data_IF_719560632120
#
_entry.id   IF_719560632120
#
_cell.length_a   1.000
_cell.length_b   1.000
_cell.length_c   1.000
_cell.angle_alpha   90.00
_cell.angle_beta   90.00
_cell.angle_gamma   90.00
#
_symmetry.space_group_name_H-M   'P 1'
#
loop_
_entity.id
_entity.type
_entity.pdbx_description
1 polymer ?
#
# COMPACT_ATOMS: atom_id res chain seq x y z
N UNK A 1 6.63 -11.91 -40.40
CA UNK A 1 4.98 -12.23 -40.54
C UNK A 1 4.20 -11.29 -41.56
N UNK A 2 3.43 -10.12 -40.19
CA UNK A 2 2.77 -9.51 -40.38
C UNK A 2 3.20 -8.25 -40.88
N UNK A 3 3.88 -7.95 -41.19
CA UNK A 3 5.24 -6.47 -41.97
C UNK A 3 5.31 -7.29 -43.05
N UNK A 4 5.51 -8.40 -44.00
CA UNK A 4 5.71 -8.67 -45.14
C UNK A 4 7.68 -8.69 -45.20
N UNK A 5 8.18 -8.36 -44.02
CA UNK A 5 9.39 -7.61 -44.20
C UNK A 5 10.25 -8.82 -44.11
N UNK A 6 11.58 -9.32 -43.66
CA UNK A 6 12.75 -10.15 -43.59
C UNK A 6 13.23 -9.47 -41.74
N UNK A 7 13.61 -10.42 -41.49
CA UNK A 7 14.22 -10.63 -40.46
C UNK A 7 15.23 -9.59 -39.86
N UNK A 8 15.46 -8.35 -39.05
CA UNK A 8 16.51 -7.54 -38.94
C UNK A 8 16.55 -6.62 -40.02
N UNK A 9 15.44 -6.71 -40.76
CA UNK A 9 15.19 -5.16 -41.56
C UNK A 9 14.50 -3.67 -41.09
N UNK A 10 14.23 -4.10 -39.51
CA UNK A 10 13.37 -3.34 -38.91
C UNK A 10 13.86 -3.35 -37.37
N UNK A 11 13.18 -2.73 -36.41
CA UNK A 11 13.11 -2.25 -35.04
C UNK A 11 12.10 -2.76 -34.14
N UNK A 12 12.13 -3.40 -33.67
CA UNK A 12 10.46 -3.71 -32.66
C UNK A 12 10.57 -3.06 -31.32
N UNK A 13 10.18 -1.62 -30.77
CA UNK A 13 9.86 -1.60 -29.29
C UNK A 13 8.42 -2.25 -28.75
N UNK A 14 8.22 -2.52 -27.68
CA UNK A 14 7.04 -2.80 -27.45
C UNK A 14 6.85 -1.40 -26.30
N UNK A 15 5.57 -1.08 -26.91
CA UNK A 15 4.75 0.15 -25.98
C UNK A 15 4.00 -0.64 -25.25
N UNK A 16 3.23 -1.50 -25.44
CA UNK A 16 2.45 -1.82 -24.17
C UNK A 16 1.91 -3.68 -24.34
N UNK A 17 2.30 -4.13 -22.67
CA UNK A 17 2.05 -5.60 -22.55
C UNK A 17 0.52 -5.62 -21.76
N UNK A 18 -0.47 -6.73 -22.44
CA UNK A 18 -1.10 -7.37 -21.52
C UNK A 18 -1.77 -8.40 -21.90
N UNK A 19 -2.68 -9.21 -20.66
CA UNK A 19 -3.06 -10.18 -20.69
C UNK A 19 -4.73 -10.73 -20.85
N UNK A 20 -5.06 -11.48 -21.67
CA UNK A 20 -6.72 -11.80 -21.62
C UNK A 20 -6.94 -12.85 -21.51
N UNK A 21 -7.40 -13.30 -19.82
CA UNK A 21 -7.52 -14.38 -19.85
C UNK A 21 -9.06 -14.69 -19.18
N UNK A 22 -10.10 -13.80 -20.00
CA UNK A 22 -11.68 -13.94 -19.66
C UNK A 22 -11.96 -15.04 -19.94
N UNK A 23 -11.28 -15.89 -21.24
CA UNK A 23 -11.39 -17.20 -21.35
C UNK A 23 -10.56 -18.39 -21.72
N UNK A 24 -11.39 -19.51 -21.82
CA UNK A 24 -10.17 -20.87 -21.37
C UNK A 24 -8.97 -20.12 -22.35
N UNK A 25 -9.13 -20.06 -23.75
CA UNK A 25 -7.84 -19.36 -24.45
C UNK A 25 -7.20 -18.18 -24.03
N UNK A 26 -6.25 -17.80 -23.07
CA UNK A 26 -5.20 -16.87 -22.99
C UNK A 26 -4.92 -16.32 -24.01
N UNK A 27 -4.70 -14.60 -24.07
CA UNK A 27 -3.85 -14.40 -25.25
C UNK A 27 -3.06 -13.06 -24.52
N UNK A 28 -2.18 -13.37 -24.82
CA UNK A 28 -1.02 -11.73 -24.61
C UNK A 28 -0.91 -10.78 -26.06
N UNK A 29 -1.61 -9.70 -25.20
CA UNK A 29 -1.84 -8.61 -26.18
C UNK A 29 -0.84 -7.65 -26.24
N UNK A 30 -0.32 -7.25 -27.39
CA UNK A 30 1.32 -6.40 -27.28
C UNK A 30 0.99 -5.39 -28.07
N UNK A 31 1.25 -3.90 -27.78
CA UNK A 31 1.17 -3.00 -28.72
C UNK A 31 2.95 -2.83 -29.16
N UNK A 32 3.20 -2.99 -30.27
CA UNK A 32 4.32 -2.54 -30.77
C UNK A 32 4.78 -1.18 -31.52
N UNK A 33 5.64 -0.45 -31.03
CA UNK A 33 6.40 0.19 -32.35
C UNK A 33 7.29 -0.17 -33.68
N UNK A 34 7.17 -0.20 -34.41
CA UNK A 34 7.95 -0.30 -35.51
C UNK A 34 8.89 0.66 -36.20
N UNK A 35 9.97 0.44 -36.38
CA UNK A 35 11.33 1.43 -36.90
C UNK A 35 12.00 0.60 -38.48
N UNK A 36 11.87 0.98 -39.07
CA UNK A 36 11.66 0.56 -40.78
C UNK A 36 12.82 1.69 -41.34
N UNK A 37 13.87 1.06 -41.71
CA UNK A 37 14.83 1.90 -42.20
C UNK A 37 15.40 3.03 -41.52
N UNK A 38 15.16 3.27 -40.25
CA UNK A 38 15.20 4.38 -38.93
C UNK A 38 15.73 3.75 -37.59
N UNK A 39 16.26 4.30 -36.87
CA UNK A 39 16.85 4.17 -35.64
C UNK A 39 15.55 4.01 -34.89
N UNK A 40 15.57 3.36 -33.72
CA UNK A 40 14.80 3.25 -32.89
C UNK A 40 15.53 4.80 -31.90
N UNK A 41 14.81 5.51 -31.42
CA UNK A 41 14.33 6.70 -30.65
C UNK A 41 15.42 6.10 -29.52
N UNK A 42 16.51 6.81 -28.89
CA UNK A 42 16.50 6.41 -27.63
C UNK A 42 16.34 7.45 -26.55
N UNK A 43 15.52 6.50 -26.09
CA UNK A 43 14.50 6.67 -24.81
C UNK A 43 15.07 6.86 -23.46
N UNK A 44 16.69 7.76 -22.97
CA UNK A 44 17.42 8.02 -21.81
C UNK A 44 16.48 8.98 -21.68
N UNK A 45 16.08 8.31 -20.28
CA UNK A 45 15.15 8.97 -19.33
C UNK A 45 16.05 10.40 -18.64
N UNK A 46 15.48 11.61 -19.02
CA UNK A 46 16.49 12.80 -18.50
C UNK A 46 15.64 13.17 -17.35
N UNK A 47 16.07 13.54 -16.11
CA UNK A 47 15.59 14.26 -15.17
C UNK A 47 16.30 15.42 -14.99
N UNK A 48 16.52 16.65 -14.88
CA UNK A 48 17.03 17.68 -14.86
C UNK A 48 17.09 18.45 -13.50
N UNK A 49 17.99 17.38 -12.58
CA UNK A 49 17.68 18.25 -10.92
C UNK A 49 18.77 19.04 -10.93
N UNK A 50 18.50 20.60 -10.16
CA UNK A 50 19.85 21.77 -9.64
C UNK A 50 20.56 21.65 -8.55
N UNK A 51 21.85 21.80 -8.38
CA UNK A 51 21.96 21.81 -7.13
C UNK A 51 21.49 23.24 -6.47
N UNK A 52 20.96 23.25 -5.49
CA UNK A 52 20.15 23.38 -4.39
C UNK A 52 20.85 23.99 -3.28
N UNK A 53 22.02 23.40 -3.13
CA UNK A 53 23.06 23.70 -1.53
C UNK A 53 22.57 25.05 -0.90
N UNK A 54 22.93 26.12 -1.76
CA UNK A 54 22.38 27.24 -0.96
C UNK A 54 21.02 27.73 -1.70
N UNK A 55 20.06 27.23 -2.26
CA UNK A 55 18.68 27.76 -2.55
C UNK A 55 17.75 27.64 -1.19
N UNK A 56 16.68 28.45 -1.56
CA UNK A 56 15.79 28.35 -0.12
C UNK A 56 15.21 27.35 0.10
N UNK A 57 15.00 26.90 1.47
CA UNK A 57 14.75 25.78 1.95
C UNK A 57 13.12 25.92 2.30
N UNK A 58 12.64 24.38 1.02
CA UNK A 58 11.17 23.91 1.74
C UNK A 58 11.22 22.41 2.47
N UNK A 59 10.43 22.67 3.63
CA UNK A 59 10.73 21.76 4.89
C UNK A 59 9.11 20.63 3.83
N UNK A 60 9.63 19.54 4.46
CA UNK A 60 8.79 17.97 3.96
C UNK A 60 8.50 17.15 5.16
N UNK A 61 7.40 17.36 5.80
CA UNK A 61 7.26 16.37 6.82
C UNK A 61 7.03 14.86 6.35
N UNK A 62 7.63 13.85 6.38
CA UNK A 62 7.70 12.69 5.76
C UNK A 62 8.09 12.27 4.73
N UNK A 63 8.93 11.02 4.05
CA UNK A 63 9.37 10.59 3.18
C UNK A 63 8.95 9.46 2.56
N UNK A 64 7.27 9.30 2.33
CA UNK A 64 6.90 8.41 1.52
C UNK A 64 6.81 9.05 0.04
N UNK A 65 5.83 8.06 -0.89
CA UNK A 65 5.86 8.83 -1.79
C UNK A 65 5.53 10.42 -2.21
N UNK A 66 4.69 11.10 -1.55
CA UNK A 66 4.17 12.42 -1.57
C UNK A 66 5.43 13.36 -1.22
N UNK A 67 6.14 12.80 -0.10
CA UNK A 67 7.47 13.76 0.05
C UNK A 67 8.60 13.48 -1.42
N UNK A 68 8.71 12.25 -1.19
CA UNK A 68 9.91 12.05 -2.40
C UNK A 68 9.94 12.70 -3.63
N UNK A 69 8.42 12.85 -3.77
CA UNK A 69 8.33 13.59 -5.33
C UNK A 69 7.88 15.05 -5.00
N UNK A 70 7.57 15.58 -3.64
CA UNK A 70 8.21 16.62 -3.30
C UNK A 70 9.10 17.56 -2.94
N UNK A 71 10.41 16.61 -2.65
CA UNK A 71 11.47 16.85 -2.68
C UNK A 71 12.37 16.69 -3.97
N UNK A 72 12.04 15.42 -5.61
CA UNK A 72 12.25 15.66 -6.71
C UNK A 72 12.18 17.22 -7.28
N UNK A 73 10.56 17.37 -7.09
CA UNK A 73 10.41 18.31 -7.75
C UNK A 73 10.71 19.97 -7.45
N UNK A 74 11.48 20.08 -5.82
CA UNK A 74 12.21 21.06 -5.40
C UNK A 74 13.20 21.26 -6.38
N UNK A 75 13.82 20.35 -5.99
CA UNK A 75 14.97 20.00 -7.64
C UNK A 75 15.32 21.08 -8.16
N UNK A 76 14.01 20.36 -9.44
CA UNK A 76 13.80 21.03 -10.44
C UNK A 76 13.44 21.64 -10.89
N UNK A 77 13.13 22.41 -9.71
CA UNK A 77 12.69 23.89 -9.44
C UNK A 77 13.61 25.11 -8.71
N UNK A 78 14.48 24.12 -8.25
CA UNK A 78 15.71 25.17 -7.67
C UNK A 78 15.35 25.59 -6.31
N UNK A 79 14.62 24.25 -5.54
CA UNK A 79 14.50 24.68 -3.92
C UNK A 79 15.11 23.71 -3.73
N UNK A 80 15.91 23.94 -2.03
CA UNK A 80 16.47 23.18 -1.18
C UNK A 80 15.55 22.70 -0.10
N UNK A 81 15.32 20.70 -0.89
CA UNK A 81 14.19 20.16 0.15
C UNK A 81 15.57 19.83 1.56
N UNK A 82 14.08 20.13 2.41
CA UNK A 82 14.41 19.29 4.25
C UNK A 82 13.39 18.37 4.29
N UNK A 83 13.76 17.50 4.25
CA UNK A 83 12.94 16.04 4.63
C UNK A 83 13.16 15.90 5.93
N UNK A 84 11.95 15.41 6.67
CA UNK A 84 12.25 14.83 8.23
C UNK A 84 11.19 13.97 7.72
N UNK A 85 11.62 13.01 8.60
CA UNK A 85 11.67 11.56 8.28
C UNK A 85 11.40 11.07 10.02
N UNK A 86 10.10 10.78 10.29
CA UNK A 86 10.07 10.09 11.89
C UNK A 86 10.93 8.89 11.87
N UNK A 87 10.70 7.86 10.82
CA UNK A 87 11.42 6.32 10.76
C UNK A 87 12.71 6.16 10.20
N UNK A 88 13.47 4.97 10.38
CA UNK A 88 14.47 4.60 10.17
C UNK A 88 14.58 5.12 8.97
N UNK A 89 15.96 4.78 8.19
CA UNK A 89 16.32 4.42 6.80
C UNK A 89 16.46 2.94 6.76
N UNK A 90 15.73 2.83 5.25
CA UNK A 90 15.37 1.70 4.58
C UNK A 90 16.26 0.12 5.48
N UNK A 91 17.70 0.54 5.71
CA UNK A 91 18.39 -0.56 5.73
C UNK A 91 18.09 -0.62 7.91
N UNK A 92 18.18 0.28 8.48
CA UNK A 92 17.79 0.05 9.58
C UNK A 92 16.28 -0.92 9.81
N UNK A 93 15.11 0.03 9.20
CA UNK A 93 14.13 -0.74 9.53
C UNK A 93 13.89 -1.79 9.26
N UNK A 94 14.23 -2.94 8.39
CA UNK A 94 14.74 -3.85 8.65
C UNK A 94 14.60 -4.77 9.80
N UNK A 95 15.56 -4.12 10.90
CA UNK A 95 15.78 -4.53 11.65
C UNK A 95 13.94 -4.55 12.46
N UNK A 96 13.80 -3.49 12.90
CA UNK A 96 11.97 -3.06 13.30
C UNK A 96 11.18 -4.34 12.96
N UNK A 97 11.19 -4.21 11.31
CA UNK A 97 10.11 -5.06 10.82
C UNK A 97 10.14 -6.77 11.14
N UNK A 98 11.82 -7.02 11.63
CA UNK A 98 11.86 -8.17 11.63
C UNK A 98 11.24 -8.25 13.68
N UNK A 99 11.55 -7.58 14.02
CA UNK A 99 11.38 -7.37 15.37
C UNK A 99 9.83 -7.42 15.34
N UNK A 100 8.79 -7.01 14.59
CA UNK A 100 7.01 -7.41 14.80
C UNK A 100 7.00 -8.77 14.29
N UNK A 101 7.51 -9.39 13.60
CA UNK A 101 7.18 -10.47 12.51
C UNK A 101 7.45 -11.48 13.96
N UNK A 102 8.98 -11.52 14.40
CA UNK A 102 9.49 -12.47 15.24
C UNK A 102 9.21 -12.49 16.51
N UNK A 103 9.59 -10.91 17.02
CA UNK A 103 9.58 -10.91 18.98
C UNK A 103 8.07 -9.85 19.29
N UNK A 104 6.79 -10.11 18.17
CA UNK A 104 5.85 -9.48 18.68
C UNK A 104 6.20 -7.93 18.97
N UNK A 105 6.93 -7.14 18.52
CA UNK A 105 7.56 -5.55 19.11
C UNK A 105 6.94 -4.63 17.84
N UNK A 106 6.19 -3.92 18.22
CA UNK A 106 5.99 -3.03 17.73
C UNK A 106 7.05 -1.22 17.92
N UNK A 107 8.01 -1.19 17.13
CA UNK A 107 8.49 0.67 17.50
C UNK A 107 7.52 1.17 16.89
N UNK A 108 7.39 2.43 17.51
CA UNK A 108 5.81 3.33 17.43
C UNK A 108 6.25 4.05 15.63
N UNK A 109 7.92 4.38 15.79
CA UNK A 109 8.27 5.06 15.15
C UNK A 109 9.16 4.92 14.09
N UNK A 110 8.81 3.10 13.92
CA UNK A 110 9.77 2.51 12.69
C UNK A 110 9.30 1.55 12.58
N UNK A 111 8.04 1.04 11.33
CA UNK A 111 7.24 -0.06 11.14
C UNK A 111 6.74 0.03 9.71
N UNK A 112 5.92 -0.77 9.35
CA UNK A 112 5.48 -0.72 8.06
C UNK A 112 4.65 0.29 7.32
N UNK A 113 4.44 1.55 8.33
CA UNK A 113 3.99 2.78 7.87
C UNK A 113 4.93 3.84 7.78
N UNK A 114 6.24 4.05 8.77
CA UNK A 114 7.06 4.56 8.73
C UNK A 114 8.33 4.48 8.59
N UNK A 115 9.17 5.57 8.07
CA UNK A 115 10.41 5.46 7.68
C UNK A 115 11.10 5.40 5.93
N UNK A 116 11.44 5.47 5.54
CA UNK A 116 12.19 5.56 4.49
C UNK A 116 11.56 4.51 3.18
N UNK A 117 10.64 6.09 2.38
CA UNK A 117 10.04 5.20 1.33
C UNK A 117 7.89 5.38 1.85
N UNK A 118 7.95 5.79 3.05
CA UNK A 118 6.65 5.23 4.09
C UNK A 118 5.96 3.95 3.32
N UNK A 119 5.02 4.14 4.09
CA UNK A 119 4.25 2.54 3.69
C UNK A 119 4.43 1.62 2.21
N UNK A 120 4.85 2.66 1.42
CA UNK A 120 5.13 2.20 -0.05
C UNK A 120 6.14 1.11 -0.18
N UNK A 121 7.29 1.28 0.97
CA UNK A 121 8.76 0.73 0.85
C UNK A 121 8.34 -1.21 0.55
N UNK A 122 7.44 -1.41 1.98
CA UNK A 122 7.05 -2.94 1.73
C UNK A 122 6.31 -3.46 1.53
N UNK A 123 5.79 -3.02 0.05
CA UNK A 123 4.49 -3.54 -0.36
C UNK A 123 4.75 -4.24 -2.01
N UNK A 124 3.38 -4.99 -2.43
CA UNK A 124 3.56 -5.25 -4.04
C UNK A 124 4.35 -4.04 -4.87
N UNK A 125 3.82 -2.76 -4.85
CA UNK A 125 4.61 -1.67 -5.63
C UNK A 125 3.61 -2.03 -6.68
N UNK A 126 2.65 -2.03 -6.65
CA UNK A 126 1.42 -2.00 -8.08
C UNK A 126 1.10 -0.21 -8.09
N UNK A 127 1.42 0.00 -9.28
CA UNK A 127 1.24 1.32 -9.73
C UNK A 127 -0.07 1.35 -10.74
N UNK A 128 -1.12 1.85 -10.06
CA UNK A 128 -1.88 1.75 -10.90
C UNK A 128 -3.21 3.28 -10.37
N UNK A 129 -3.74 4.00 -11.22
CA UNK A 129 -4.57 4.78 -10.64
C UNK A 129 -6.35 5.32 -11.97
N UNK A 130 -7.01 5.21 -11.20
CA UNK A 130 -8.24 5.17 -12.23
C UNK A 130 -8.16 7.21 -12.31
N UNK A 131 -7.29 7.92 -11.81
CA UNK A 131 -7.43 9.54 -12.16
C UNK A 131 -6.64 9.77 -12.92
N UNK A 132 -6.66 9.91 -14.27
CA UNK A 132 -5.72 10.36 -14.87
C UNK A 132 -5.86 12.52 -14.89
N UNK A 133 -6.60 12.97 -14.15
CA UNK A 133 -6.98 14.06 -14.40
C UNK A 133 -5.82 15.08 -13.80
N UNK A 134 -5.21 14.57 -13.18
CA UNK A 134 -4.37 15.57 -12.14
C UNK A 134 -2.33 14.93 -11.83
N UNK A 135 -2.01 15.27 -13.32
CA UNK A 135 -0.70 14.93 -13.46
C UNK A 135 -0.29 13.91 -14.29
N UNK A 136 1.13 14.25 -14.24
CA UNK A 136 1.40 12.55 -15.89
C UNK A 136 1.99 11.64 -14.55
N UNK A 137 1.28 10.68 -14.96
CA UNK A 137 1.67 9.31 -14.47
C UNK A 137 2.82 8.82 -15.35
N UNK A 138 2.90 8.76 -16.43
CA UNK A 138 4.01 8.40 -17.15
C UNK A 138 5.19 9.05 -16.62
N UNK A 139 5.61 10.09 -16.28
CA UNK A 139 6.64 10.98 -15.81
C UNK A 139 7.02 10.00 -14.11
N UNK A 140 6.36 9.68 -13.38
CA UNK A 140 6.28 9.08 -12.44
C UNK A 140 7.06 7.78 -12.62
N UNK A 141 6.58 6.88 -14.02
CA UNK A 141 7.02 5.64 -13.91
C UNK A 141 8.12 5.59 -14.55
N UNK A 142 8.38 6.86 -15.50
CA UNK A 142 9.73 7.26 -16.04
C UNK A 142 10.99 7.49 -14.69
N UNK A 143 10.74 8.18 -14.00
CA UNK A 143 11.01 8.86 -12.84
C UNK A 143 11.86 7.40 -11.74
N UNK A 144 10.81 6.58 -11.66
CA UNK A 144 10.89 5.19 -10.82
C UNK A 144 11.87 4.42 -11.97
N UNK A 145 11.85 4.23 -13.26
CA UNK A 145 12.74 3.80 -14.08
C UNK A 145 14.34 4.29 -13.81
N UNK A 146 14.26 5.77 -13.97
CA UNK A 146 15.26 6.27 -13.83
C UNK A 146 16.53 6.24 -12.50
N UNK A 147 15.18 6.02 -11.13
CA UNK A 147 15.74 5.36 -10.16
C UNK A 147 16.22 4.28 -9.88
N UNK A 148 16.17 3.53 -10.87
CA UNK A 148 16.36 1.99 -10.67
C UNK A 148 15.35 0.84 -10.71
N UNK A 149 13.90 1.44 -11.24
CA UNK A 149 12.85 0.09 -11.42
C UNK A 149 13.06 0.23 -12.69
N UNK A 150 13.08 -1.38 -13.29
CA UNK A 150 12.73 -2.16 -14.04
C UNK A 150 12.18 -1.24 -15.49
N UNK A 151 12.89 -1.40 -16.75
CA UNK A 151 11.31 -0.93 -17.71
C UNK A 151 10.06 -1.61 -18.22
N UNK A 152 10.01 -2.44 -17.73
CA UNK A 152 8.76 -3.38 -17.57
C UNK A 152 7.33 -2.65 -17.07
N UNK A 153 8.00 -1.97 -16.30
CA UNK A 153 6.59 -0.85 -15.54
C UNK A 153 6.20 -0.25 -16.64
N UNK A 154 7.34 0.32 -17.82
CA UNK A 154 6.71 1.28 -18.26
C UNK A 154 5.48 0.92 -19.99
N UNK A 155 5.46 -0.88 -20.10
CA UNK A 155 5.63 -1.89 -20.57
C UNK A 155 3.84 -2.38 -20.12
N UNK A 156 3.74 -2.43 -18.89
CA UNK A 156 2.93 -3.52 -18.43
C UNK A 156 1.86 -3.02 -18.00
N UNK A 157 0.63 -3.35 -18.41
CA UNK A 157 -0.83 -2.99 -18.36
C UNK A 157 -1.44 -2.90 -17.07
N UNK A 158 -0.63 -3.44 -16.07
CA UNK A 158 -0.80 -3.52 -14.49
C UNK A 158 0.55 -3.92 -13.77
N UNK A 159 1.52 -2.96 -13.97
CA UNK A 159 2.46 -2.39 -13.40
C UNK A 159 3.10 -2.79 -11.95
N UNK A 160 4.58 -3.16 -11.57
CA UNK A 160 4.34 -3.76 -10.10
C UNK A 160 5.89 -3.86 -9.92
N UNK A 161 6.09 -3.42 -9.00
CA UNK A 161 7.90 -3.41 -8.42
C UNK A 161 8.22 -4.65 -7.58
N UNK A 162 7.11 -4.63 -6.41
CA UNK A 162 7.93 -5.36 -5.68
C UNK A 162 8.87 -5.45 -4.61
N UNK A 163 8.48 -6.55 -2.97
CA UNK A 163 8.78 -5.46 -1.86
C UNK A 163 10.44 -5.51 -1.69
N UNK A 164 10.71 -6.17 -2.53
CA UNK A 164 11.93 -6.84 -2.89
C UNK A 164 13.27 -5.52 -3.94
N UNK A 165 12.62 -4.89 -4.36
CA UNK A 165 13.23 -3.66 -4.98
C UNK A 165 13.05 -2.12 -4.92
N UNK A 166 11.92 -2.14 -4.31
CA UNK A 166 11.48 -0.96 -3.91
C UNK A 166 12.45 0.15 -2.75
N UNK A 167 13.22 -0.74 -1.85
CA UNK A 167 14.07 0.10 -0.70
C UNK A 167 15.04 0.29 -1.86
N UNK A 168 15.52 -0.48 -2.52
CA UNK A 168 17.07 -0.08 -3.25
C UNK A 168 16.65 1.36 -4.19
N UNK A 169 15.36 1.30 -4.74
CA UNK A 169 15.02 2.55 -5.13
C UNK A 169 14.82 3.68 -4.47
N UNK A 170 14.26 3.46 -3.32
CA UNK A 170 13.34 5.00 -2.39
C UNK A 170 15.28 5.18 -2.29
N UNK A 171 16.67 4.66 -1.78
CA UNK A 171 17.64 4.80 -1.13
C UNK A 171 18.15 5.15 -2.13
N UNK A 172 18.46 5.19 -3.85
CA UNK A 172 18.68 5.79 -4.89
C UNK A 172 18.08 7.28 -4.76
N UNK A 173 16.76 7.38 -4.82
CA UNK A 173 15.49 8.90 -4.80
C UNK A 173 16.35 9.72 -3.43
N UNK A 174 16.93 8.81 -2.44
CA UNK A 174 17.55 9.85 -1.30
C UNK A 174 18.84 10.28 -1.94
N UNK A 175 19.53 9.26 -2.16
CA UNK A 175 21.15 9.81 -2.67
C UNK A 175 20.95 10.48 -3.66
N UNK A 176 20.03 10.99 -4.37
CA UNK A 176 20.04 12.04 -5.73
C UNK A 176 19.49 12.92 -4.79
N UNK A 177 18.71 13.09 -4.04
CA UNK A 177 18.21 14.32 -3.00
C UNK A 177 19.57 15.17 -2.69
N UNK A 178 20.26 13.89 -2.03
CA UNK A 178 21.34 14.38 -0.95
C UNK A 178 22.49 14.83 -2.15
N UNK A 179 22.85 14.53 -2.92
CA UNK A 179 23.67 14.51 -4.29
C UNK A 179 23.57 15.98 -4.75
N UNK A 180 22.10 16.74 -5.24
CA UNK A 180 22.00 18.15 -5.34
C UNK A 180 21.95 19.13 -4.36
N UNK A 181 21.96 18.45 -3.35
CA UNK A 181 22.18 19.71 -2.06
C UNK A 181 21.10 19.59 -1.30
N UNK A 182 20.19 19.16 -1.43
CA UNK A 182 19.10 18.61 -0.33
C UNK A 182 19.29 17.95 0.85
N UNK A 183 18.57 17.70 1.80
CA UNK A 183 18.67 17.14 3.22
C UNK A 183 17.19 16.10 3.01
N UNK A 184 18.22 15.41 3.64
CA UNK A 184 17.04 14.16 4.59
C UNK A 184 17.05 13.92 6.03
N UNK A 185 16.53 13.93 6.74
CA UNK A 185 16.87 13.58 8.23
C UNK A 185 15.66 12.60 8.68
N UNK A 186 16.47 11.66 9.23
CA UNK A 186 15.68 10.01 9.77
C UNK A 186 15.61 10.30 11.28
N UNK A 187 14.66 9.47 11.93
CA UNK A 187 14.55 9.72 13.74
C UNK A 187 14.35 11.32 13.85
N UNK A 188 13.79 11.76 13.05
CA UNK A 188 13.51 13.42 13.17
C UNK A 188 11.68 13.72 12.95
N UNK A 189 10.86 13.51 13.95
CA UNK A 189 9.56 13.31 14.38
C UNK A 189 9.29 15.08 14.37
N UNK A 190 8.57 15.59 13.75
CA UNK A 190 7.50 16.81 13.71
C UNK A 190 6.47 16.53 14.80
N UNK A 191 6.66 17.67 15.83
CA UNK A 191 6.11 17.31 17.24
C UNK A 191 4.97 17.94 17.00
N UNK A 192 5.15 19.95 16.92
CA UNK A 192 4.61 20.88 17.16
C UNK A 192 4.93 21.61 16.42
N UNK A 193 3.64 22.72 16.15
CA UNK A 193 3.83 23.83 15.14
C UNK A 193 4.16 25.15 15.95
N UNK A 194 4.61 26.26 15.52
CA UNK A 194 4.53 27.18 16.32
C UNK A 194 3.80 28.07 15.52
N UNK A 195 3.01 28.71 15.39
CA UNK A 195 1.65 29.44 14.40
C UNK A 195 1.45 31.11 15.58
N UNK A 196 1.48 32.03 14.90
CA UNK A 196 1.03 32.87 15.55
C UNK A 196 0.76 34.30 14.17
N UNK A 197 -0.60 34.48 14.60
CA UNK A 197 -1.62 35.55 13.27
C UNK A 197 -1.66 34.77 12.60
N UNK A 198 -2.26 33.17 12.54
CA UNK A 198 -2.53 32.09 11.46
C UNK A 198 -1.09 31.92 10.82
N UNK A 199 -0.25 32.25 10.99
CA UNK A 199 0.97 31.81 10.23
C UNK A 199 1.90 30.92 10.51
N UNK A 200 2.43 30.01 10.11
CA UNK A 200 3.00 29.04 10.84
C UNK A 200 4.57 29.90 10.77
N UNK A 201 5.52 29.82 11.45
CA UNK A 201 6.57 30.37 11.82
C UNK A 201 7.90 29.75 12.56
N UNK A 202 7.69 28.42 12.90
CA UNK A 202 8.47 27.07 13.09
C UNK A 202 7.73 25.65 13.94
N UNK A 203 8.30 25.01 13.43
CA UNK A 203 8.21 23.27 13.62
C UNK A 203 8.88 22.86 14.68
N UNK A 204 8.62 22.32 15.93
CA UNK A 204 8.81 21.69 16.50
C UNK A 204 9.39 20.02 16.59
N UNK A 205 10.93 19.81 16.70
CA UNK A 205 11.33 18.11 16.25
C UNK A 205 11.46 17.86 17.57
N UNK A 206 10.48 16.34 17.98
CA UNK A 206 11.42 15.72 19.18
C UNK A 206 11.14 16.19 20.33
N UNK A 207 9.99 17.12 20.66
CA UNK A 207 9.29 17.74 21.91
C UNK A 207 10.71 18.58 22.06
N UNK A 208 11.49 19.14 21.44
CA UNK A 208 12.49 19.80 22.27
C UNK A 208 13.41 20.31 21.22
N UNK A 209 13.53 20.76 19.73
CA UNK A 209 13.81 21.12 19.17
C UNK A 209 13.25 22.03 17.65
N UNK A 210 12.93 23.28 17.97
CA UNK A 210 12.37 24.43 16.98
C UNK A 210 13.19 24.70 15.83
N UNK A 211 12.55 24.68 15.17
CA UNK A 211 13.44 25.04 13.88
C UNK A 211 12.28 25.68 13.14
N UNK A 212 13.09 26.98 12.78
CA UNK A 212 12.32 28.28 12.11
C UNK A 212 11.63 27.78 10.70
N UNK A 213 10.38 28.29 9.74
CA UNK A 213 10.16 27.69 8.59
C UNK A 213 9.38 28.73 8.01
N UNK A 214 9.48 28.34 6.63
CA UNK A 214 8.43 29.83 5.43
C UNK A 214 7.39 28.98 5.08
N UNK A 215 7.83 27.45 4.76
CA UNK A 215 6.90 26.80 4.22
C UNK A 215 7.00 25.01 4.33
N UNK A 216 6.00 24.48 4.61
CA UNK A 216 6.29 23.57 5.24
C UNK A 216 4.92 22.52 4.00
N UNK A 217 5.54 21.52 3.82
CA UNK A 217 4.59 19.90 3.32
C UNK A 217 4.25 19.10 4.21
N UNK A 218 2.71 18.57 4.71
CA UNK A 218 2.47 17.93 5.13
C UNK A 218 2.44 16.44 4.13
N UNK A 219 3.56 15.43 4.57
CA UNK A 219 3.34 14.31 3.71
C UNK A 219 3.60 12.97 4.48
N UNK A 220 2.98 13.01 5.67
CA UNK A 220 2.88 12.28 6.72
C UNK A 220 2.31 10.63 6.88
N UNK A 221 1.11 10.55 5.52
CA UNK A 221 0.60 9.52 5.20
C UNK A 221 -0.49 9.54 6.18
N UNK A 222 -1.61 8.39 6.10
CA UNK A 222 -2.91 8.35 6.61
C UNK A 222 -2.49 7.59 8.53
N UNK A 223 -1.58 7.28 8.71
CA UNK A 223 -1.24 6.76 9.90
C UNK A 223 -0.39 7.62 10.76
N UNK A 224 -0.10 8.79 10.70
CA UNK A 224 -0.04 9.59 11.73
C UNK A 224 -0.93 10.36 12.23
N UNK A 225 -1.52 9.49 12.86
CA UNK A 225 -2.75 10.16 14.12
C UNK A 225 -1.76 10.93 14.67
N UNK A 226 -0.83 10.89 15.61
CA UNK A 226 -0.61 12.13 16.20
C UNK A 226 -0.36 13.33 15.18
N UNK A 227 -0.04 13.33 14.09
CA UNK A 227 -0.21 14.74 13.30
C UNK A 227 -1.98 15.19 12.96
N UNK A 228 -2.65 14.10 12.83
CA UNK A 228 -4.23 14.51 12.81
C UNK A 228 -4.24 14.90 14.19
N UNK A 229 -4.52 14.59 15.11
CA UNK A 229 -4.68 14.91 16.66
C UNK A 229 -3.72 16.29 17.18
N UNK A 230 -2.47 16.56 16.76
CA UNK A 230 -2.10 18.12 16.34
C UNK A 230 -2.62 19.35 16.10
N UNK A 231 -3.21 18.64 14.69
CA UNK A 231 -4.15 19.78 13.69
C UNK A 231 -5.15 20.21 14.47
N UNK A 232 -6.15 19.13 14.71
CA UNK A 232 -7.19 19.50 15.97
C UNK A 232 -6.61 19.98 16.74
N UNK A 233 -6.12 20.33 17.59
CA UNK A 233 -5.80 20.92 19.24
C UNK A 233 -5.40 22.37 18.33
N UNK A 234 -4.33 22.17 17.15
CA UNK A 234 -4.30 23.42 17.00
C UNK A 234 -5.28 24.75 15.84
N UNK A 235 -6.69 24.07 16.02
CA UNK A 235 -7.77 24.46 15.24
C UNK A 235 -7.41 24.51 13.76
N UNK A 236 -6.41 23.40 13.68
CA UNK A 236 -6.02 23.67 11.93
C UNK A 236 -7.71 22.62 11.45
N UNK A 237 -8.26 23.42 10.20
CA UNK A 237 -9.63 22.31 9.80
C UNK A 237 -9.04 20.96 9.31
N UNK A 238 -10.34 20.46 10.07
CA UNK A 238 -9.92 18.73 9.53
C UNK A 238 -11.78 18.71 8.85
N UNK A 239 -11.57 17.78 8.36
CA UNK A 239 -12.64 17.19 8.25
C UNK A 239 -12.63 15.68 8.03
N UNK A 240 -14.00 14.79 8.84
CA UNK A 240 -13.66 13.59 8.68
C UNK A 240 -14.56 12.93 7.28
N UNK A 241 -13.55 11.95 6.78
CA UNK A 241 -13.68 11.85 5.02
C UNK A 241 -14.00 9.86 5.41
N UNK A 242 -15.51 9.88 4.62
CA UNK A 242 -15.61 7.92 4.48
C UNK A 242 -14.49 7.26 4.06
N UNK A 243 -13.97 5.96 4.61
CA UNK A 243 -13.14 5.16 4.20
C UNK A 243 -13.78 3.81 4.29
N UNK A 244 -12.51 2.65 4.06
CA UNK A 244 -13.06 1.61 4.34
C UNK A 244 -12.36 0.67 5.65
N UNK A 245 -12.63 -0.48 5.97
CA UNK A 245 -12.47 -1.72 6.24
C UNK A 245 -13.00 -2.36 6.52
N UNK A 246 -12.05 -3.64 6.45
CA UNK A 246 -12.64 -4.69 6.95
C UNK A 246 -11.44 -6.52 7.24
N UNK A 247 -11.08 -7.30 6.70
CA UNK A 247 -10.14 -8.35 7.11
C UNK A 247 -9.16 -8.98 6.15
N UNK A 248 -8.30 -8.91 5.59
CA UNK A 248 -7.34 -9.70 4.83
C UNK A 248 -8.15 -11.82 4.82
N UNK A 249 -7.72 -11.37 3.71
CA UNK A 249 -8.29 -12.91 2.67
C UNK A 249 -7.07 -13.59 2.19
N UNK A 250 -6.83 -15.23 2.51
CA UNK A 250 -5.52 -15.74 2.22
C UNK A 250 -6.19 -17.15 1.40
N UNK A 251 -5.58 -17.10 0.37
CA UNK A 251 -6.15 -18.17 -0.08
C UNK A 251 -4.63 -19.26 -0.63
N UNK A 252 -4.80 -20.48 -0.64
CA UNK A 252 -3.47 -21.03 -1.68
C UNK A 252 -3.90 -20.26 -3.34
N UNK A 253 -2.55 -19.59 -3.51
CA UNK A 253 -2.36 -19.66 -5.13
C UNK A 253 -2.95 -20.15 -6.56
N UNK A 254 -2.59 -21.64 -6.29
CA UNK A 254 -3.41 -22.47 -7.26
C UNK A 254 -4.68 -22.23 -7.51
N UNK A 255 -5.59 -22.21 -6.11
CA UNK A 255 -6.79 -21.97 -6.27
C UNK A 255 -7.27 -20.64 -7.27
N UNK A 256 -6.39 -19.71 -7.01
CA UNK A 256 -6.96 -18.34 -7.54
C UNK A 256 -6.21 -18.19 -9.10
N UNK A 257 -4.73 -19.06 -9.79
CA UNK A 257 -4.76 -19.62 -10.72
C UNK A 257 -5.74 -20.56 -11.16
N UNK A 258 -6.21 -21.24 -11.31
CA UNK A 258 -7.30 -22.16 -11.67
C UNK A 258 -8.29 -21.52 -12.09
N UNK A 259 -8.95 -20.73 -11.06
CA UNK A 259 -10.09 -19.78 -11.72
C UNK A 259 -9.75 -18.88 -12.94
N UNK A 260 -8.91 -17.97 -12.33
CA UNK A 260 -8.35 -16.90 -13.53
C UNK A 260 -8.54 -17.38 -14.97
N UNK A 261 -7.02 -18.26 -15.23
CA UNK A 261 -6.75 -19.04 -15.74
C UNK A 261 -7.49 -20.34 -16.45
N UNK A 262 -8.49 -20.87 -15.99
CA UNK A 262 -9.06 -22.29 -16.53
C UNK A 262 -8.09 -23.36 -16.26
N UNK A 263 -6.94 -23.10 -15.39
CA UNK A 263 -5.75 -24.70 -15.57
C UNK A 263 -6.41 -25.38 -14.37
N UNK A 264 -6.11 -26.97 -14.69
CA UNK A 264 -6.80 -28.21 -13.79
C UNK A 264 -5.20 -28.53 -12.97
N UNK A 265 -4.23 -27.54 -12.71
CA UNK A 265 -2.75 -28.15 -12.33
C UNK A 265 -2.10 -26.44 -12.41
N UNK A 266 -0.68 -27.18 -12.92
CA UNK A 266 0.70 -26.03 -12.49
C UNK A 266 0.10 -24.91 -13.34
N UNK A 267 0.03 -23.52 -12.94
CA UNK A 267 -0.23 -22.16 -13.51
C UNK A 267 1.30 -22.47 -14.74
N UNK A 268 1.19 -22.41 -16.31
CA UNK A 268 2.51 -21.78 -17.00
C UNK A 268 3.09 -20.90 -16.61
N UNK A 269 4.19 -20.95 -16.62
CA UNK A 269 5.26 -20.59 -16.76
C UNK A 269 5.48 -18.68 -17.12
N UNK A 270 4.83 -18.90 -18.48
CA UNK A 270 4.55 -17.93 -18.96
C UNK A 270 3.95 -16.33 -18.58
N UNK A 271 2.57 -17.19 -17.41
CA UNK A 271 1.60 -16.15 -16.86
C UNK A 271 2.21 -15.96 -15.61
N UNK A 272 2.16 -14.79 -14.74
CA UNK A 272 2.36 -14.37 -13.90
C UNK A 272 1.35 -14.90 -12.73
N UNK A 273 1.39 -15.00 -11.59
CA UNK A 273 0.56 -15.68 -10.48
C UNK A 273 -0.59 -14.33 -10.97
N UNK A 274 -2.05 -15.60 -10.74
CA UNK A 274 -2.96 -14.88 -11.16
C UNK A 274 -3.56 -13.75 -10.01
N UNK A 275 -4.15 -12.85 -10.61
CA UNK A 275 -5.12 -11.23 -9.71
C UNK A 275 -6.37 -11.49 -9.91
N UNK A 276 -6.93 -10.93 -9.06
CA UNK A 276 -8.58 -10.33 -8.84
C UNK A 276 -9.47 -9.38 -8.50
N UNK A 277 -10.04 -8.75 -8.67
CA UNK A 277 -10.76 -7.74 -8.38
C UNK A 277 -12.40 -8.03 -8.56
N UNK A 278 -13.03 -8.35 -7.18
CA UNK A 278 -14.28 -8.13 -6.85
C UNK A 278 -15.05 -7.01 -6.33
N UNK A 279 -16.25 -6.75 -5.86
CA UNK A 279 -16.95 -6.03 -5.73
C UNK A 279 -18.42 -6.58 -5.94
N UNK A 280 -19.23 -5.95 -4.77
CA UNK A 280 -20.23 -6.64 -4.30
C UNK A 280 -21.33 -5.59 -3.57
N UNK A 281 -22.93 -4.88 -3.98
CA UNK A 281 -23.30 -4.47 -2.96
C UNK A 281 -24.18 -4.91 -2.00
N UNK A 282 -23.70 -5.13 -0.87
CA UNK A 282 -24.47 -5.26 0.37
C UNK A 282 -25.32 -4.50 1.55
N UNK A 283 -26.39 -4.34 1.63
CA UNK A 283 -27.30 -3.58 2.26
C UNK A 283 -26.53 -1.85 2.06
N UNK A 284 -26.39 -1.46 0.77
CA UNK A 284 -25.78 0.04 0.20
C UNK A 284 -24.65 0.13 0.64
N UNK A 285 -23.87 -0.47 0.81
CA UNK A 285 -22.56 -0.26 1.25
C UNK A 285 -21.96 -1.39 0.02
N UNK A 286 -20.79 -0.45 -0.64
CA UNK A 286 -19.43 -1.62 -1.40
C UNK A 286 -19.06 -2.80 -0.02
N UNK A 287 -18.75 -4.07 -0.61
CA UNK A 287 -17.86 -4.72 -0.50
C UNK A 287 -16.95 -5.03 -1.47
N UNK A 288 -15.64 -5.17 -1.03
CA UNK A 288 -14.50 -5.10 -2.25
C UNK A 288 -13.53 -5.67 -2.10
N UNK A 289 -12.71 -6.07 -3.26
CA UNK A 289 -11.22 -6.27 -2.90
C UNK A 289 -10.48 -5.41 -2.65
N UNK A 290 -9.28 -4.74 -1.95
CA UNK A 290 -8.45 -3.84 -1.89
C UNK A 290 -7.20 -4.29 -2.08
N UNK A 291 -6.11 -4.13 -2.51
CA UNK A 291 -4.89 -4.22 -2.65
C UNK A 291 -4.17 -5.66 -2.63
N UNK A 292 -5.33 -6.71 -3.21
CA UNK A 292 -4.86 -7.96 -3.97
C UNK A 292 -3.64 -8.09 -4.41
N UNK A 293 -2.66 -9.09 -3.44
CA UNK A 293 -1.45 -9.31 -3.47
C UNK A 293 -0.93 -10.84 -4.23
N UNK A 294 -0.99 -10.95 -5.46
CA UNK A 294 -0.54 -12.47 -5.86
C UNK A 294 0.61 -13.12 -5.23
N UNK A 295 0.98 -14.41 -5.32
CA UNK A 295 2.13 -15.00 -5.18
C UNK A 295 3.03 -14.19 -3.73
N UNK A 296 1.88 -14.03 -2.70
CA UNK A 296 2.60 -12.61 -1.92
C UNK A 296 2.65 -12.74 -0.38
N UNK A 297 2.57 -12.12 0.78
CA UNK A 297 1.99 -12.59 2.14
C UNK A 297 1.92 -11.15 3.02
N UNK A 298 0.76 -11.69 3.49
CA UNK A 298 0.32 -10.50 4.93
C UNK A 298 1.19 -10.16 5.76
N UNK A 299 1.13 -9.17 5.93
CA UNK A 299 1.73 -8.41 6.99
C UNK A 299 1.47 -7.61 8.14
N UNK A 300 2.57 -7.63 9.17
CA UNK A 300 2.13 -6.81 10.22
C UNK A 300 2.19 -5.47 10.31
N UNK A 301 0.87 -4.75 9.73
CA UNK A 301 1.21 -2.86 9.60
C UNK A 301 0.65 -2.52 11.10
N UNK A 302 0.96 -2.63 12.16
CA UNK A 302 0.69 -1.78 13.63
C UNK A 302 1.52 -0.92 13.28
N UNK A 303 1.25 0.36 13.83
CA UNK A 303 2.04 1.37 14.12
C UNK A 303 1.93 1.95 15.48
N UNK A 304 1.74 0.61 16.58
CA UNK A 304 1.77 1.09 18.32
C UNK A 304 1.37 -0.12 18.84
N UNK A 305 1.94 -0.27 19.99
CA UNK A 305 1.66 -1.28 20.75
C UNK A 305 0.57 -1.36 20.83
N UNK A 306 -0.44 -2.65 21.30
CA UNK A 306 -1.24 -3.09 21.71
C UNK A 306 -2.33 -2.79 20.50
N UNK A 307 -2.21 -2.39 19.00
CA UNK A 307 -2.48 -2.99 18.04
C UNK A 307 -2.31 -4.12 17.19
N UNK A 308 -2.87 -4.47 16.30
CA UNK A 308 -3.17 -5.56 15.67
C UNK A 308 -3.45 -4.82 13.88
N UNK A 309 -3.16 -4.61 13.35
CA UNK A 309 -3.66 -4.61 12.05
C UNK A 309 -2.32 -5.30 11.00
N UNK A 310 -3.25 -5.69 9.71
CA UNK A 310 -2.70 -6.36 8.66
C UNK A 310 -2.81 -5.36 7.03
N UNK A 311 -1.85 -5.88 6.83
CA UNK A 311 -1.76 -5.59 5.31
C UNK A 311 -1.18 -6.51 4.28
N UNK A 312 -1.10 -6.54 2.85
CA UNK A 312 -0.39 -7.54 1.77
C UNK A 312 0.80 -6.93 1.05
N UNK A 313 2.09 -7.48 0.85
CA UNK A 313 2.86 -7.27 -0.19
C UNK A 313 2.94 -8.71 -0.59
N UNK A 314 3.90 -8.43 -2.44
CA UNK A 314 4.43 -9.33 -2.48
C UNK A 314 6.03 -9.02 -3.51
N UNK A 315 6.64 -9.82 -3.14
CA UNK A 315 7.70 -9.48 -4.45
C UNK A 315 7.79 -9.47 -5.94
N UNK A 316 8.70 -9.19 -6.50
CA UNK A 316 8.47 -8.93 -7.58
C UNK A 316 8.21 -10.31 -8.12
N UNK A 317 8.39 -11.33 -8.09
CA UNK A 317 8.26 -12.63 -8.78
C UNK A 317 7.22 -12.97 -8.71
N UNK A 318 6.43 -12.51 -7.69
CA UNK A 318 4.92 -13.02 -6.77
C UNK A 318 5.17 -14.42 -7.22
N UNK A 319 6.07 -15.28 -6.58
CA UNK A 319 5.66 -16.62 -6.23
C UNK A 319 6.04 -17.32 -4.99
N UNK A 320 5.14 -16.71 -4.15
CA UNK A 320 4.93 -17.40 -2.79
C UNK A 320 3.61 -18.56 -3.21
N UNK A 321 3.11 -19.17 -2.07
CA UNK A 321 2.23 -19.63 -2.08
C UNK A 321 0.64 -19.60 -2.00
N UNK A 322 0.66 -18.08 -1.20
CA UNK A 322 -0.50 -17.88 -1.39
C UNK A 322 -0.79 -16.28 -2.14
N UNK A 323 -2.17 -16.45 -2.54
CA UNK A 323 -3.37 -14.92 -3.04
C UNK A 323 -3.95 -14.84 -1.78
N UNK A 324 -3.25 -13.49 -1.31
CA UNK A 324 -4.06 -12.49 -0.34
C UNK A 324 -4.50 -10.75 -0.54
N UNK A 325 -6.09 -10.99 -0.75
CA UNK A 325 -6.75 -9.14 -0.44
C UNK A 325 -6.98 -9.13 0.76
N UNK A 326 -7.25 -7.25 1.48
CA UNK A 326 -8.00 -6.71 1.83
C UNK A 326 -9.38 -6.76 0.99
N UNK A 327 -10.19 -7.79 2.09
CA UNK A 327 -11.60 -7.71 1.44
C UNK A 327 -12.32 -6.59 2.30
N UNK A 328 -12.85 -5.56 2.00
CA UNK A 328 -13.09 -4.17 3.00
C UNK A 328 -14.53 -3.78 2.37
N UNK A 329 -15.21 -3.50 3.65
CA UNK A 329 -16.80 -3.01 3.77
C UNK A 329 -16.47 -1.14 3.68
N UNK A 330 -16.71 -0.52 2.95
CA UNK A 330 -17.38 0.84 2.59
C UNK A 330 -18.02 1.56 4.24
N UNK A 331 -17.03 2.45 4.82
CA UNK A 331 -17.35 3.25 5.56
C UNK A 331 -18.15 4.49 5.63
N UNK A 332 -19.23 4.98 5.93
CA UNK A 332 -19.86 6.62 5.59
C UNK A 332 -19.55 6.90 7.55
N UNK A 333 -18.72 7.73 7.32
CA UNK A 333 -18.85 8.15 8.69
C UNK A 333 -19.51 9.07 9.60
N UNK A 334 -20.82 9.79 8.26
CA UNK A 334 -21.51 10.81 8.82
C UNK A 334 -22.93 9.64 9.15
N UNK A 335 -22.78 8.45 9.29
CA UNK A 335 -24.19 7.55 8.92
C UNK A 335 -23.81 6.33 9.70
N UNK A 336 -22.88 5.75 9.83
CA UNK A 336 -22.47 4.22 10.39
C UNK A 336 -21.65 4.35 11.80
N UNK A 337 -21.15 5.65 11.99
CA UNK A 337 -20.31 5.08 13.22
C UNK A 337 -20.83 6.41 14.33
N UNK A 338 -22.28 6.46 14.51
CA UNK A 338 -22.88 7.78 15.37
C UNK A 338 -22.17 7.94 16.37
N UNK A 339 -21.82 6.41 17.36
CA UNK A 339 -21.16 6.51 18.73
C UNK A 339 -20.18 7.37 18.57
N UNK A 340 -19.45 7.82 17.22
CA UNK A 340 -18.37 8.63 17.32
C UNK A 340 -18.41 9.83 17.30
N UNK A 341 -19.58 10.41 17.43
CA UNK A 341 -19.78 12.06 16.74
C UNK A 341 -18.93 12.73 17.77
N UNK A 342 -18.67 12.34 19.23
CA UNK A 342 -17.98 13.02 20.25
C UNK A 342 -17.00 13.57 19.72
N UNK A 343 -16.02 12.72 18.63
CA UNK A 343 -14.76 13.38 18.48
C UNK A 343 -14.71 13.84 16.99
N UNK A 344 -15.31 14.65 16.62
CA UNK A 344 -16.22 15.22 15.22
C UNK A 344 -14.99 14.49 14.31
N UNK A 345 -14.41 15.44 13.67
CA UNK A 345 -13.17 15.63 12.64
C UNK A 345 -12.92 14.11 12.67
N UNK A 346 -12.26 13.72 14.17
CA UNK A 346 -11.18 12.61 14.44
C UNK A 346 -11.93 11.31 14.34
N UNK A 347 -13.18 11.25 13.90
CA UNK A 347 -14.40 10.16 14.65
C UNK A 347 -13.69 8.79 14.02
N UNK A 348 -13.32 8.98 12.61
CA UNK A 348 -13.13 7.76 11.70
C UNK A 348 -11.73 7.07 12.11
N UNK A 349 -10.74 8.12 12.97
CA UNK A 349 -9.41 7.44 13.21
C UNK A 349 -9.90 6.90 14.66
N UNK A 350 -10.58 6.80 15.79
CA UNK A 350 -11.22 6.82 16.70
C UNK A 350 -11.90 5.36 16.55
N UNK A 351 -12.82 5.28 15.47
CA UNK A 351 -13.03 4.17 14.78
C UNK A 351 -12.06 2.97 14.81
N UNK A 352 -11.32 3.33 13.25
CA UNK A 352 -10.06 2.62 13.46
C UNK A 352 -9.40 1.78 14.91
N UNK A 353 -8.89 2.83 15.64
CA UNK A 353 -8.21 2.67 17.00
C UNK A 353 -8.88 1.40 17.45
N UNK A 354 -10.50 1.55 17.87
CA UNK A 354 -11.02 0.72 18.60
C UNK A 354 -11.30 -0.93 17.86
N UNK A 355 -11.00 -0.72 16.73
CA UNK A 355 -11.16 -2.09 15.63
C UNK A 355 -9.80 -3.19 15.77
N UNK A 356 -8.57 -1.79 15.89
CA UNK A 356 -6.78 -2.80 16.15
C UNK A 356 -7.01 -3.03 17.45
N UNK A 357 -7.29 -2.75 18.41
CA UNK A 357 -7.01 -3.02 19.77
C UNK A 357 -7.93 -4.12 19.62
N UNK A 358 -9.07 -4.26 19.40
CA UNK A 358 -10.14 -5.34 19.22
C UNK A 358 -9.71 -6.52 18.85
N UNK A 359 -8.99 -6.58 17.57
CA UNK A 359 -7.89 -7.31 17.07
C UNK A 359 -6.54 -8.02 17.71
N UNK A 360 -6.39 -6.79 18.49
CA UNK A 360 -5.17 -7.29 19.29
C UNK A 360 -5.34 -8.47 20.85
N UNK A 361 -6.23 -7.78 21.33
CA UNK A 361 -7.13 -8.45 22.34
C UNK A 361 -7.53 -10.10 21.84
N UNK A 362 -8.23 -10.04 20.65
CA UNK A 362 -8.56 -11.31 20.33
C UNK A 362 -7.61 -12.49 19.74
N UNK A 363 -6.54 -11.58 19.05
CA UNK A 363 -5.67 -12.72 18.69
C UNK A 363 -4.39 -12.86 19.91
N UNK A 364 -4.65 -12.25 21.33
CA UNK A 364 -3.79 -13.32 22.13
C UNK A 364 -3.10 -12.06 22.64
N UNK A 365 -3.14 -10.49 22.60
CA UNK A 365 -2.19 -9.64 22.94
C UNK A 365 -0.60 -9.47 22.37
N UNK A 366 -0.44 -10.65 21.50
CA UNK A 366 0.28 -10.36 20.98
C UNK A 366 0.25 -9.32 19.34
N UNK A 367 1.71 -9.85 18.77
CA UNK A 367 1.17 -9.40 16.93
C UNK A 367 0.40 -10.93 16.10
N UNK A 368 0.54 -11.95 17.28
CA UNK A 368 -0.12 -13.02 16.37
C UNK A 368 -2.20 -12.20 15.84
N UNK A 369 -2.33 -12.97 14.70
CA UNK A 369 -3.83 -12.21 14.10
C UNK A 369 -4.92 -13.10 14.49
N UNK A 370 -6.12 -12.72 14.89
CA UNK A 370 -7.60 -13.50 14.95
C UNK A 370 -7.95 -14.13 13.84
N UNK A 371 -8.06 -15.30 13.33
CA UNK A 371 -8.20 -15.60 12.60
C UNK A 371 -9.43 -16.50 12.54
N UNK A 372 -10.19 -17.06 11.17
CA UNK A 372 -11.19 -17.64 10.83
C UNK A 372 -10.92 -18.55 9.43
N UNK A 373 -11.65 -19.93 9.43
CA UNK A 373 -12.02 -20.40 8.31
C UNK A 373 -12.92 -19.54 7.66
N UNK A 374 -12.26 -19.01 6.04
CA UNK A 374 -13.57 -18.33 5.74
C UNK A 374 -15.14 -19.04 5.17
N UNK A 375 -15.86 -20.12 4.87
CA UNK A 375 -16.80 -21.21 5.36
C UNK A 375 -17.09 -20.30 7.05
N UNK A 376 -16.00 -21.14 7.69
CA UNK A 376 -16.91 -20.92 9.26
C UNK A 376 -17.08 -19.30 9.41
N UNK A 377 -16.50 -18.50 8.98
CA UNK A 377 -16.66 -17.09 9.11
C UNK A 377 -18.55 -16.63 8.38
N UNK A 378 -18.35 -17.50 7.25
CA UNK A 378 -19.51 -17.26 6.59
C UNK A 378 -21.04 -17.77 7.27
N UNK A 379 -20.57 -18.95 7.58
CA UNK A 379 -21.59 -19.85 8.38
C UNK A 379 -21.65 -19.17 10.04
N UNK A 380 -20.89 -18.52 10.15
CA UNK A 380 -21.06 -18.05 11.71
C UNK A 380 -20.70 -19.01 12.73
N UNK A 381 -19.73 -20.12 12.41
CA UNK A 381 -18.85 -21.05 13.39
C UNK A 381 -17.65 -20.77 14.01
N UNK A 382 -17.25 -20.76 14.95
CA UNK A 382 -16.00 -21.06 15.30
C UNK A 382 -14.48 -22.21 14.46
N UNK A 383 -13.90 -21.71 14.15
CA UNK A 383 -12.94 -22.27 13.54
C UNK A 383 -11.93 -23.61 14.67
N UNK A 384 -12.14 -24.78 14.50
CA UNK A 384 -11.74 -25.56 14.99
C UNK A 384 -10.04 -25.52 15.02
N UNK A 385 -9.62 -25.61 13.68
CA UNK A 385 -8.24 -25.10 13.41
C UNK A 385 -8.15 -24.11 12.48
N UNK A 386 -6.94 -23.50 11.89
CA UNK A 386 -6.92 -22.72 10.90
C UNK A 386 -6.00 -23.55 9.82
N UNK A 387 -6.10 -22.65 8.91
CA UNK A 387 -5.36 -23.57 7.30
C UNK A 387 -3.88 -22.70 7.59
N UNK A 388 -2.73 -23.25 7.41
CA UNK A 388 -1.68 -22.54 7.12
C UNK A 388 -1.32 -21.19 6.34
N UNK A 389 -0.50 -20.25 7.03
CA UNK A 389 -0.33 -19.43 6.42
C UNK A 389 0.73 -18.12 5.96
N UNK A 390 0.51 -17.26 5.15
CA UNK A 390 1.93 -15.94 4.82
C UNK A 390 2.24 -15.50 6.40
N UNK A 391 1.27 -15.14 7.06
CA UNK A 391 1.59 -14.01 8.12
C UNK A 391 2.38 -14.74 9.16
N UNK A 392 3.58 -14.05 9.50
CA UNK A 392 4.67 -14.85 10.21
C UNK A 392 4.46 -14.62 11.86
N UNK A 393 3.69 -13.59 12.19
CA UNK A 393 3.72 -13.71 14.15
C UNK A 393 2.72 -14.61 13.97
N UNK A 394 2.28 -15.46 13.58
CA UNK A 394 0.97 -16.71 13.37
C UNK A 394 -0.46 -16.28 13.68
N UNK A 395 -1.58 -17.01 13.49
CA UNK A 395 -2.70 -16.87 13.48
C UNK A 395 -2.93 -17.57 15.23
N UNK A 396 -4.14 -16.74 15.36
CA UNK A 396 -5.16 -17.00 16.93
C UNK A 396 -6.50 -17.85 15.99
N UNK A 397 -7.49 -18.91 16.29
CA UNK A 397 -8.67 -18.92 16.29
C UNK A 397 -9.68 -18.17 17.04
N UNK A 398 -10.53 -17.32 16.33
CA UNK A 398 -11.38 -16.14 17.46
C UNK A 398 -12.33 -16.06 16.55
N UNK A 399 -13.40 -15.82 17.12
CA UNK A 399 -14.97 -15.45 16.62
C UNK A 399 -15.22 -14.62 15.77
N UNK A 400 -14.08 -13.90 14.69
CA UNK A 400 -14.55 -12.79 14.24
C UNK A 400 -15.99 -12.44 13.83
N UNK A 401 -16.65 -13.71 13.39
CA UNK A 401 -17.54 -13.57 13.12
C UNK A 401 -19.25 -12.98 14.12
N UNK A 402 -18.14 -13.09 15.35
CA UNK A 402 -19.62 -12.12 16.19
C UNK A 402 -18.57 -11.38 16.70
N UNK A 403 -17.24 -10.90 16.98
CA UNK A 403 -16.76 -9.85 17.29
C UNK A 403 -16.28 -8.68 16.43
N UNK A 404 -16.93 -8.65 15.12
CA UNK A 404 -16.61 -7.66 13.68
C UNK A 404 -18.11 -7.18 14.24
N UNK A 405 -17.69 -5.48 14.49
CA UNK A 405 -18.95 -4.86 13.90
C UNK A 405 -20.21 -4.93 13.33
N UNK A 406 -21.40 -5.44 13.74
CA UNK A 406 -22.27 -5.79 12.76
C UNK A 406 -21.92 -5.41 10.91
N UNK A 407 -22.18 -3.61 11.53
CA UNK A 407 -21.69 -3.04 9.84
C UNK A 407 -20.91 -3.51 9.22
N UNK A 408 -19.32 -4.06 9.72
CA UNK A 408 -18.64 -5.00 8.84
C UNK A 408 -18.83 -6.32 8.38
N UNK A 409 -19.27 -6.97 9.49
CA UNK A 409 -19.02 -8.70 9.91
C UNK A 409 -20.25 -9.03 9.01
N UNK A 410 -21.49 -8.67 9.31
CA UNK A 410 -22.50 -9.07 8.33
C UNK A 410 -22.61 -9.09 6.79
N UNK A 411 -22.08 -7.68 6.41
CA UNK A 411 -21.49 -7.56 5.32
C UNK A 411 -20.39 -8.26 4.26
N UNK A 412 -19.19 -8.29 5.13
CA UNK A 412 -18.30 -9.32 4.67
C UNK A 412 -18.96 -10.78 4.70
N UNK A 413 -19.56 -11.39 5.21
CA UNK A 413 -20.33 -12.61 5.39
C UNK A 413 -21.30 -12.62 3.52
N UNK A 414 -22.34 -11.90 3.52
CA UNK A 414 -22.68 -11.53 2.24
C UNK A 414 -21.90 -11.70 1.03
N UNK A 415 -21.18 -10.28 1.29
CA UNK A 415 -20.19 -10.54 0.31
C UNK A 415 -19.22 -11.39 -0.10
N UNK A 416 -19.29 -12.27 0.90
CA UNK A 416 -17.85 -13.44 0.70
C UNK A 416 -18.95 -14.17 -0.31
N UNK A 417 -20.00 -14.98 -0.11
CA UNK A 417 -20.97 -15.86 -0.63
C UNK A 417 -21.16 -15.21 -1.92
N UNK A 418 -21.22 -14.40 -2.23
CA UNK A 418 -21.88 -13.92 -3.96
C UNK A 418 -20.43 -13.28 -4.13
N UNK A 419 -18.81 -13.43 -3.77
CA UNK A 419 -18.06 -13.53 -4.38
C UNK A 419 -17.76 -15.00 -4.92
N UNK A 420 -17.91 -16.11 -3.72
CA UNK A 420 -17.97 -17.72 -4.23
C UNK A 420 -18.81 -17.66 -5.35
N UNK A 421 -20.15 -16.69 -6.18
CA UNK A 421 -21.18 -16.69 -6.89
C UNK A 421 -20.38 -17.01 -8.34
N UNK A 422 -19.91 -15.49 -8.00
CA UNK A 422 -19.04 -14.37 -9.05
C UNK A 422 -17.59 -15.79 -9.46
N UNK A 423 -16.55 -16.37 -8.67
CA UNK A 423 -15.29 -16.56 -8.68
C UNK A 423 -15.34 -18.06 -7.86
N UNK A 424 -16.40 -19.27 -8.55
CA UNK A 424 -16.41 -20.27 -7.77
C UNK A 424 -15.38 -20.64 -7.57
N UNK A 425 -15.10 -21.28 -6.32
CA UNK A 425 -13.87 -21.94 -5.98
C UNK A 425 -13.51 -21.04 -4.61
N UNK A 426 -13.54 -19.47 -5.06
CA UNK A 426 -13.25 -18.33 -3.98
C UNK A 426 -13.74 -18.65 -2.58
N UNK A 427 -14.99 -19.26 -2.48
CA UNK A 427 -15.90 -20.09 -1.21
C UNK A 427 -15.27 -21.30 -0.62
N UNK A 428 -14.45 -21.37 -0.25
CA UNK A 428 -13.34 -22.45 0.02
C UNK A 428 -13.14 -22.63 1.73
N UNK A 429 -13.17 -24.03 2.43
CA UNK A 429 -12.63 -24.15 3.43
C UNK A 429 -11.09 -23.80 3.58
N UNK A 430 -10.08 -23.81 2.11
CA UNK A 430 -9.13 -23.88 2.25
C UNK A 430 -8.67 -22.40 2.54
N UNK A 431 -9.34 -22.03 2.46
CA UNK A 431 -9.38 -20.48 2.77
C UNK A 431 -9.42 -19.37 4.38
N UNK A 432 -8.23 -18.71 4.58
CA UNK A 432 -8.11 -18.22 6.15
C UNK A 432 -8.66 -16.54 5.78
N UNK A 433 -9.78 -15.84 6.69
CA UNK A 433 -9.58 -14.56 6.98
C UNK A 433 -9.03 -14.38 8.58
N UNK A 434 -7.79 -12.83 8.03
CA UNK A 434 -6.76 -12.87 8.97
C UNK A 434 -7.33 -11.17 9.18
N UNK A 435 -6.96 -10.95 11.06
CA UNK A 435 -6.98 -9.61 11.09
C UNK A 435 -7.55 -8.22 10.88
N UNK A 436 -7.24 -7.05 11.37
CA UNK A 436 -7.96 -6.58 10.23
C UNK A 436 -7.33 -5.80 9.73
N UNK A 437 -8.02 -5.46 8.23
CA UNK A 437 -6.95 -4.31 7.36
C UNK A 437 -8.18 -2.88 7.27
N UNK A 438 -7.29 -2.18 8.57
CA UNK A 438 -8.59 -0.48 9.02
C UNK A 438 -7.62 0.56 8.37
N UNK A 439 -7.01 0.45 7.47
CA UNK A 439 -6.57 1.81 7.09
C UNK A 439 -5.87 2.06 5.64
N UNK A 440 -7.37 1.94 4.54
CA UNK A 440 -7.08 1.84 3.70
C UNK A 440 -6.88 3.43 2.72
N UNK A 441 -7.41 4.22 3.24
CA UNK A 441 -7.38 5.50 2.88
C UNK A 441 -7.02 6.70 4.53
N UNK A 442 -7.15 7.77 3.87
CA UNK A 442 -7.60 8.85 4.94
C UNK A 442 -8.33 9.97 3.68
#
# INVERSE_FOLDING_TARGET
QYLGLEEGSFTLKVLRKSIDARKPKIVFNYKLAVYINEPAPNDALHFEYKDVSKAKPIHIVGFGPAGMWAALRCLEMGYKPIVLERGNNVKERRRDLKAINQDHQVNPESNYCFGEGGAGTYSDGKLYTRSLKRGDVRRIFESLVFHGATDQILVDAHPHIGTNKLPKIVQNIREVIQQHGGEVHFNTKVTDFVINDNTLKAIVLNDNNEMAVDRVILATGHSARDIFDLLHKKDIALQAKSFAMGVRVEHPQHIIDSIQYHCSGDRSELLPAASYSLVEQVKERGVYSFCMCPGGFIVPAATSPGEVVVNGMSPSKRNNLYANSGIVVEINVDKDIPKYEKFGALKGLEYQKNLERLAFTSGGRTQTAPAQRLTDFVEGNLSVDLNPTSYQPGLNSAPLHSLLPKLIGSRLRQGFKAFGDKMHGYYTVEANIVGVESRTSS
#
